data_IF_470599861686
#
_entry.id   IF_470599861686
#
_cell.length_a   1.000
_cell.length_b   1.000
_cell.length_c   1.000
_cell.angle_alpha   90.00
_cell.angle_beta   90.00
_cell.angle_gamma   90.00
#
_symmetry.space_group_name_H-M   'P 1'
#
loop_
_entity.id
_entity.type
_entity.pdbx_description
1 polymer ?
#
# COMPACT_ATOMS: atom_id res chain seq x y z
N UNK A 1 9.27 9.45 -17.43
CA UNK A 1 8.89 9.86 -18.82
C UNK A 1 8.98 11.66 -19.13
N UNK A 2 10.76 11.47 -20.10
CA UNK A 2 11.07 13.10 -20.33
C UNK A 2 10.12 13.64 -21.74
N UNK A 3 10.18 14.97 -21.58
CA UNK A 3 9.13 15.50 -22.37
C UNK A 3 9.43 14.81 -23.62
N UNK A 4 10.64 14.94 -24.58
CA UNK A 4 11.81 14.93 -25.54
C UNK A 4 10.92 13.02 -25.91
N UNK A 5 11.21 12.28 -25.25
CA UNK A 5 10.60 11.49 -25.41
C UNK A 5 8.94 11.16 -25.52
N UNK A 6 8.02 11.50 -24.69
CA UNK A 6 6.93 11.92 -25.28
C UNK A 6 6.93 12.60 -26.99
N UNK A 7 7.41 13.26 -27.14
CA UNK A 7 7.04 13.90 -28.00
C UNK A 7 7.89 12.74 -29.19
N UNK A 8 8.71 12.15 -29.31
CA UNK A 8 9.46 11.04 -30.32
C UNK A 8 8.19 10.02 -30.24
N UNK A 9 7.68 9.39 -29.21
CA UNK A 9 7.03 8.70 -28.99
C UNK A 9 5.58 8.69 -30.03
N UNK A 10 5.25 10.10 -29.93
CA UNK A 10 3.82 10.41 -30.90
C UNK A 10 4.69 10.42 -32.28
N UNK A 11 5.37 11.08 -32.33
CA UNK A 11 6.53 11.10 -33.96
C UNK A 11 6.36 9.74 -34.80
N UNK A 12 6.78 8.60 -33.40
CA UNK A 12 7.05 7.23 -34.03
C UNK A 12 5.91 6.75 -34.28
N UNK A 13 4.95 6.93 -33.58
CA UNK A 13 3.64 6.08 -33.32
C UNK A 13 2.33 6.34 -34.29
N UNK A 14 2.29 7.54 -34.02
CA UNK A 14 1.23 8.66 -34.73
C UNK A 14 1.37 8.91 -35.89
N UNK A 15 2.46 9.43 -36.15
CA UNK A 15 3.27 9.91 -37.38
C UNK A 15 3.13 11.22 -37.04
N UNK A 16 2.64 11.86 -36.47
CA UNK A 16 2.34 12.99 -35.66
C UNK A 16 3.65 14.16 -35.16
N UNK A 17 3.77 15.03 -35.73
CA UNK A 17 5.03 16.22 -35.07
C UNK A 17 4.36 16.96 -34.35
N UNK A 18 4.58 16.90 -33.13
CA UNK A 18 3.61 17.94 -31.89
C UNK A 18 4.95 18.68 -31.54
N UNK A 19 4.52 19.76 -31.25
CA UNK A 19 5.19 21.07 -30.22
C UNK A 19 5.77 20.38 -29.16
N UNK A 20 6.65 20.48 -28.05
CA UNK A 20 6.82 20.51 -26.52
C UNK A 20 5.49 20.93 -26.07
N UNK A 21 5.47 22.33 -26.70
CA UNK A 21 4.24 23.18 -25.89
C UNK A 21 3.20 21.84 -25.53
N UNK A 22 2.74 21.39 -26.53
CA UNK A 22 1.37 20.22 -26.71
C UNK A 22 1.54 19.07 -25.80
N UNK A 23 3.04 18.71 -26.07
CA UNK A 23 3.34 17.60 -24.85
C UNK A 23 3.15 18.06 -23.57
N UNK A 24 3.98 19.06 -22.86
CA UNK A 24 3.82 19.74 -21.78
C UNK A 24 2.70 19.65 -21.40
N UNK A 25 1.94 20.26 -21.96
CA UNK A 25 -0.11 20.39 -21.82
C UNK A 25 -0.64 18.95 -21.45
N UNK A 26 -0.68 18.11 -22.47
CA UNK A 26 -1.19 16.51 -22.51
C UNK A 26 -0.56 16.34 -20.90
N UNK A 27 0.75 15.98 -21.31
CA UNK A 27 1.34 15.59 -19.87
C UNK A 27 0.95 16.51 -18.07
N UNK A 28 0.39 17.31 -18.42
CA UNK A 28 -0.03 17.81 -16.93
C UNK A 28 -1.57 17.78 -17.45
N UNK A 29 -2.24 17.78 -18.12
CA UNK A 29 -3.78 17.21 -17.85
C UNK A 29 -3.73 15.53 -17.35
N UNK A 30 -2.64 14.22 -18.16
CA UNK A 30 -2.93 13.34 -17.26
C UNK A 30 -2.71 13.45 -15.93
N UNK A 31 -1.11 14.72 -15.24
CA UNK A 31 -0.92 14.01 -14.28
C UNK A 31 -2.49 15.25 -13.15
N UNK A 32 -2.92 15.66 -13.79
CA UNK A 32 -4.25 16.70 -12.71
C UNK A 32 -5.39 15.68 -13.06
N UNK A 33 -5.60 14.90 -13.92
CA UNK A 33 -6.37 13.69 -14.11
C UNK A 33 -6.59 12.62 -13.37
N UNK A 34 -4.90 11.91 -13.32
CA UNK A 34 -3.99 11.08 -12.14
C UNK A 34 -4.74 11.48 -11.05
N UNK A 35 -4.23 12.98 -10.53
CA UNK A 35 -4.62 12.77 -8.76
C UNK A 35 -5.94 13.68 -8.45
N UNK A 36 -6.88 13.53 -9.57
CA UNK A 36 -8.30 13.78 -9.31
C UNK A 36 -8.86 12.52 -8.82
N UNK A 37 -8.35 11.01 -9.89
CA UNK A 37 -8.48 9.57 -9.68
C UNK A 37 -8.44 9.49 -8.32
N UNK A 38 -6.93 9.87 -7.74
CA UNK A 38 -6.58 9.58 -6.21
C UNK A 38 -7.52 10.50 -5.49
N UNK A 39 -7.86 11.29 -5.69
CA UNK A 39 -8.98 11.81 -3.98
C UNK A 39 -9.78 11.53 -4.16
N UNK A 40 -10.56 10.78 -5.27
CA UNK A 40 -11.84 9.56 -5.21
C UNK A 40 -11.49 8.86 -4.89
N UNK A 41 -10.61 8.14 -4.91
CA UNK A 41 -10.32 6.50 -4.79
C UNK A 41 -10.08 6.46 -3.13
N UNK A 42 -9.61 7.72 -2.93
CA UNK A 42 -9.15 7.34 -1.42
C UNK A 42 -9.74 7.88 -0.28
N UNK A 43 -11.12 9.04 -0.82
CA UNK A 43 -12.42 9.03 0.51
C UNK A 43 -12.96 7.21 0.34
N UNK A 44 -12.71 7.09 -0.67
CA UNK A 44 -13.51 5.60 -0.46
C UNK A 44 -12.69 4.43 -0.07
N UNK A 45 -11.55 4.32 0.25
CA UNK A 45 -10.85 3.79 1.06
C UNK A 45 -11.32 4.53 2.44
N UNK A 46 -10.77 5.62 2.75
CA UNK A 46 -11.28 6.01 4.29
C UNK A 46 -12.94 6.00 4.44
N UNK A 47 -14.07 5.50 3.79
CA UNK A 47 -15.17 5.01 4.39
C UNK A 47 -14.95 3.32 4.81
N UNK A 48 -14.12 2.51 3.61
CA UNK A 48 -14.16 1.59 3.61
C UNK A 48 -13.31 0.92 5.03
N UNK A 49 -12.33 1.33 5.65
CA UNK A 49 -11.84 1.67 6.91
C UNK A 49 -12.87 2.31 8.19
N UNK A 50 -13.48 2.91 7.83
CA UNK A 50 -14.46 3.40 8.89
C UNK A 50 -15.43 2.01 9.02
N UNK A 51 -15.56 1.62 8.00
CA UNK A 51 -16.61 0.28 7.97
C UNK A 51 -16.13 -0.87 8.94
N UNK A 52 -14.51 -0.97 8.44
CA UNK A 52 -14.03 -2.03 8.83
C UNK A 52 -13.74 -1.48 10.24
N UNK A 53 -13.62 -0.54 10.61
CA UNK A 53 -13.63 -0.63 12.05
C UNK A 53 -14.99 -0.59 13.05
N UNK A 54 -16.15 -0.24 12.57
CA UNK A 54 -17.52 -0.72 12.71
C UNK A 54 -18.16 -1.99 13.03
N UNK A 55 -17.64 -2.44 12.11
CA UNK A 55 -17.87 -4.11 12.00
C UNK A 55 -17.21 -5.27 12.55
N UNK A 56 -16.14 -4.96 12.55
CA UNK A 56 -15.03 -5.80 13.39
C UNK A 56 -14.43 -4.96 14.29
N UNK A 57 -15.54 -5.04 15.64
CA UNK A 57 -14.97 -4.92 17.05
C UNK A 57 -13.62 -5.40 17.50
N UNK A 58 -12.57 -4.99 18.18
CA UNK A 58 -11.79 -5.96 18.61
C UNK A 58 -10.20 -6.22 17.34
N UNK A 59 -10.90 -5.54 16.29
CA UNK A 59 -9.75 -5.93 15.22
C UNK A 59 -8.94 -4.33 15.25
N UNK A 60 -7.95 -3.90 14.46
CA UNK A 60 -6.79 -2.99 14.82
C UNK A 60 -7.04 -2.21 13.06
N UNK A 61 -7.81 -1.47 13.15
CA UNK A 61 -7.71 -0.99 11.37
C UNK A 61 -7.14 0.74 11.58
N UNK A 62 -5.78 0.52 10.97
CA UNK A 62 -4.75 2.26 10.97
C UNK A 62 -4.62 2.47 9.81
N UNK A 63 -4.77 3.63 9.29
CA UNK A 63 -4.27 4.15 8.27
C UNK A 63 -3.65 5.41 8.27
N UNK A 64 -2.44 5.63 7.59
CA UNK A 64 -1.47 6.83 7.70
C UNK A 64 -1.58 7.72 6.38
N UNK A 65 -1.08 9.00 6.57
CA UNK A 65 -1.55 9.88 5.64
C UNK A 65 0.05 10.81 5.49
N UNK A 66 0.44 11.06 4.60
CA UNK A 66 1.19 12.27 4.74
C UNK A 66 0.65 13.87 3.93
N UNK A 67 1.21 14.78 4.68
CA UNK A 67 0.64 16.36 3.90
C UNK A 67 2.07 17.04 3.44
N UNK A 68 2.55 17.54 2.11
CA UNK A 68 3.43 17.83 2.05
C UNK A 68 3.16 19.69 3.03
N UNK A 69 2.07 19.89 2.91
CA UNK A 69 1.71 21.04 4.08
C UNK A 69 0.66 21.33 4.59
N UNK A 70 0.09 21.92 5.31
CA UNK A 70 -1.18 21.66 6.39
C UNK A 70 -1.91 22.00 5.35
N UNK A 71 -2.00 22.68 4.42
CA UNK A 71 -3.19 22.88 3.47
C UNK A 71 -3.07 22.29 2.29
N UNK A 72 -2.21 21.61 2.20
CA UNK A 72 -1.70 20.36 0.92
C UNK A 72 -3.03 19.14 1.54
N UNK A 73 -3.56 18.68 0.25
CA UNK A 73 -4.45 17.36 -0.07
C UNK A 73 -3.84 16.21 0.93
N UNK A 74 -3.85 15.68 1.95
CA UNK A 74 -3.69 13.96 2.48
C UNK A 74 -3.51 13.17 1.09
N UNK A 75 -2.30 12.71 1.41
CA UNK A 75 -1.77 11.72 0.27
C UNK A 75 -1.40 10.11 0.87
N UNK A 76 -2.25 9.15 0.82
CA UNK A 76 -1.82 7.67 1.08
C UNK A 76 -0.61 7.49 1.07
N UNK A 77 -0.31 7.06 2.53
CA UNK A 77 0.81 6.53 3.09
C UNK A 77 1.18 4.88 2.97
N UNK A 78 -0.08 4.35 3.70
CA UNK A 78 0.29 3.25 3.97
C UNK A 78 -1.61 2.75 4.86
N UNK A 79 -2.02 1.62 4.83
CA UNK A 79 -3.16 0.92 5.60
C UNK A 79 -2.63 -0.48 5.94
N UNK A 80 -3.06 -0.98 7.42
CA UNK A 80 -3.31 -2.23 8.24
C UNK A 80 -4.56 -2.56 8.92
N UNK A 81 -4.47 -3.44 8.67
CA UNK A 81 -5.74 -4.26 8.94
C UNK A 81 -4.89 -5.44 9.73
N UNK A 82 -5.50 -5.63 11.01
CA UNK A 82 -5.34 -7.03 12.08
C UNK A 82 -6.06 -7.04 12.75
N UNK A 83 -7.12 -7.97 11.89
CA UNK A 83 -8.30 -8.46 12.74
C UNK A 83 -7.73 -9.36 13.80
N UNK A 84 -9.29 -9.53 15.08
CA UNK A 84 -9.78 -9.59 16.30
C UNK A 84 -9.47 -11.59 16.13
N UNK A 85 -10.03 -12.03 15.23
CA UNK A 85 -9.66 -13.83 14.88
C UNK A 85 -8.26 -14.15 14.50
N UNK A 86 -7.10 -13.50 14.15
CA UNK A 86 -6.00 -13.42 13.81
C UNK A 86 -5.34 -13.10 14.93
N UNK A 87 -5.59 -12.31 16.04
CA UNK A 87 -4.78 -11.61 17.28
C UNK A 87 -5.02 -13.62 18.32
N UNK A 88 -6.25 -14.05 18.15
CA UNK A 88 -7.22 -14.61 19.10
C UNK A 88 -5.94 -15.86 18.47
N UNK A 89 -5.99 -16.45 17.21
CA UNK A 89 -5.23 -17.15 16.72
C UNK A 89 -3.56 -17.36 17.17
N UNK A 90 -3.05 -16.78 17.35
CA UNK A 90 -1.56 -16.21 17.06
C UNK A 90 -1.03 -16.08 18.66
N UNK A 91 -2.50 -16.20 19.77
CA UNK A 91 -2.23 -16.51 21.13
C UNK A 91 -2.08 -17.30 21.33
N UNK A 92 -3.29 -18.40 20.72
CA UNK A 92 -3.74 -19.40 20.84
C UNK A 92 -2.09 -20.43 20.84
N UNK A 93 -0.88 -19.91 20.51
CA UNK A 93 -0.06 -20.69 19.72
C UNK A 93 -0.48 -21.66 18.35
N UNK A 94 -1.35 -20.88 17.23
CA UNK A 94 -0.93 -21.15 15.95
C UNK A 94 0.47 -20.94 15.58
N UNK A 95 1.05 -21.87 14.79
CA UNK A 95 2.42 -21.29 14.30
C UNK A 95 1.73 -20.53 12.88
N UNK A 96 1.80 -19.04 12.94
CA UNK A 96 1.56 -18.23 11.57
C UNK A 96 2.46 -17.68 11.06
N UNK A 97 2.48 -17.91 9.79
CA UNK A 97 3.96 -17.70 9.39
C UNK A 97 3.10 -16.13 8.70
N UNK A 98 4.03 -14.92 9.19
CA UNK A 98 3.62 -13.90 8.94
C UNK A 98 3.82 -14.13 7.37
N UNK A 99 3.32 -14.18 6.79
CA UNK A 99 3.50 -13.74 4.67
C UNK A 99 2.99 -11.95 4.47
N UNK A 100 4.16 -10.96 3.82
CA UNK A 100 4.78 -10.16 3.79
C UNK A 100 4.63 -10.28 2.63
N UNK A 101 3.55 -9.01 1.83
CA UNK A 101 3.75 -9.18 0.57
C UNK A 101 4.67 -8.28 -0.03
N UNK A 102 5.37 -8.46 -0.77
CA UNK A 102 7.09 -8.03 -1.22
C UNK A 102 6.99 -6.46 -1.88
N UNK A 103 5.30 -6.18 -2.06
CA UNK A 103 4.95 -4.66 -2.46
C UNK A 103 5.49 -3.72 -0.99
N UNK A 104 5.17 -4.02 0.24
CA UNK A 104 5.92 -3.63 1.65
C UNK A 104 7.11 -2.73 1.32
N UNK A 105 8.31 -3.97 0.68
CA UNK A 105 9.29 -3.44 0.50
C UNK A 105 10.55 -2.88 -0.60
N UNK A 106 9.53 -3.41 -1.38
CA UNK A 106 9.58 -2.17 -2.76
C UNK A 106 9.43 -0.77 -2.74
N UNK A 107 10.97 0.06 -2.63
CA UNK A 107 11.21 1.77 -2.95
C UNK A 107 11.88 1.79 -1.68
N UNK A 108 12.21 3.53 -2.11
CA UNK A 108 13.04 4.39 -0.61
C UNK A 108 12.54 4.27 0.39
N UNK A 109 11.34 3.88 0.87
CA UNK A 109 11.38 4.01 2.43
C UNK A 109 10.97 2.76 3.08
N UNK A 110 11.96 2.04 2.36
CA UNK A 110 11.69 0.26 2.91
C UNK A 110 11.98 0.42 4.74
N UNK A 111 12.85 0.66 5.19
CA UNK A 111 12.87 0.42 6.55
C UNK A 111 11.85 1.55 7.41
N UNK A 112 11.64 2.85 7.04
CA UNK A 112 10.60 3.65 7.72
C UNK A 112 8.87 3.10 8.03
N UNK A 113 8.24 2.28 6.74
CA UNK A 113 7.63 1.42 6.44
C UNK A 113 7.40 0.36 7.59
N UNK A 114 8.87 -0.23 7.06
CA UNK A 114 8.79 -1.37 7.75
C UNK A 114 8.73 -1.49 9.72
N UNK A 115 9.56 -0.63 10.15
CA UNK A 115 9.68 0.14 11.62
C UNK A 115 8.27 0.40 11.85
N UNK A 116 7.74 0.99 10.91
CA UNK A 116 6.18 1.42 11.63
C UNK A 116 5.03 0.35 11.44
N UNK A 117 4.92 -0.40 10.40
CA UNK A 117 4.59 -1.83 10.68
C UNK A 117 4.85 -2.45 11.66
N UNK A 118 5.88 -2.99 12.23
CA UNK A 118 6.46 -3.82 13.34
C UNK A 118 5.81 -2.93 14.37
N UNK A 119 5.88 -1.71 14.71
CA UNK A 119 5.96 -0.68 15.95
C UNK A 119 3.90 -1.35 15.58
N UNK A 120 3.42 -1.49 15.12
CA UNK A 120 2.01 -1.68 15.21
C UNK A 120 1.41 -3.06 15.50
N UNK A 121 1.97 -3.95 14.96
CA UNK A 121 2.13 -5.31 14.38
C UNK A 121 2.31 -6.25 15.65
N UNK A 122 3.78 -5.42 16.60
CA UNK A 122 4.14 -6.41 17.97
C UNK A 122 3.02 -6.08 18.83
N UNK A 123 2.30 -5.03 19.60
CA UNK A 123 1.58 -4.95 20.51
C UNK A 123 0.56 -6.00 19.93
N UNK A 124 -0.13 -5.62 19.07
CA UNK A 124 -1.38 -6.18 18.55
C UNK A 124 -1.54 -7.92 18.29
N UNK A 125 -0.28 -8.86 18.38
CA UNK A 125 0.00 -9.80 18.40
C UNK A 125 0.36 -10.27 19.79
N UNK A 126 1.15 -9.05 20.66
CA UNK A 126 1.36 -9.81 22.04
C UNK A 126 2.54 -9.87 21.49
N UNK A 127 3.70 -9.74 20.84
CA UNK A 127 4.54 -10.31 20.68
C UNK A 127 5.79 -9.57 21.72
N UNK A 128 5.50 -8.68 22.92
CA UNK A 128 6.35 -8.45 23.73
C UNK A 128 7.24 -9.32 24.38
N UNK A 129 6.11 -10.30 24.65
CA UNK A 129 6.79 -11.45 25.63
C UNK A 129 8.15 -11.98 25.20
N UNK A 130 8.96 -11.92 24.03
CA UNK A 130 10.21 -12.45 23.92
C UNK A 130 9.83 -13.68 22.94
N UNK A 131 8.73 -14.43 22.60
CA UNK A 131 9.20 -15.19 21.63
C UNK A 131 9.45 -14.84 19.90
N UNK A 132 10.48 -15.78 19.79
CA UNK A 132 10.79 -15.39 18.28
C UNK A 132 9.73 -15.98 17.62
N UNK A 133 9.75 -14.85 16.42
CA UNK A 133 8.77 -15.08 15.20
C UNK A 133 9.83 -15.14 13.68
N UNK A 134 9.12 -15.38 12.91
CA UNK A 134 9.28 -16.06 11.59
C UNK A 134 9.24 -15.14 10.86
N UNK A 135 9.09 -13.78 9.90
CA UNK A 135 8.74 -13.51 8.99
C UNK A 135 8.90 -14.33 7.62
N UNK A 136 8.32 -14.59 6.72
CA UNK A 136 8.55 -14.91 5.46
C UNK A 136 8.10 -13.60 4.51
N UNK A 137 8.88 -13.13 3.63
CA UNK A 137 8.72 -12.31 2.54
C UNK A 137 8.76 -12.87 1.69
N UNK A 138 7.88 -13.04 0.62
CA UNK A 138 8.05 -13.75 -1.40
C UNK A 138 8.07 -12.38 -1.92
N UNK A 139 9.13 -12.62 -2.63
CA UNK A 139 9.05 -11.37 -4.22
C UNK A 139 8.85 -11.96 -5.45
N UNK A 140 7.40 -11.86 -5.89
CA UNK A 140 6.82 -11.85 -6.83
C UNK A 140 7.57 -10.60 -8.10
N UNK A 141 7.75 -11.62 -9.40
CA UNK A 141 8.50 -10.50 -9.71
C UNK A 141 7.40 -10.11 -10.88
N UNK A 142 5.97 -9.91 -10.82
CA UNK A 142 5.28 -9.60 -11.81
C UNK A 142 4.47 -7.93 -12.09
N UNK A 143 4.10 -7.39 -12.56
CA UNK A 143 4.26 -5.37 -12.83
C UNK A 143 2.89 -5.07 -12.52
N UNK A 144 1.42 -6.11 -12.19
CA UNK A 144 0.51 -5.21 -12.35
C UNK A 144 -0.16 -5.49 -10.64
N UNK A 145 -1.24 -4.15 -10.69
CA UNK A 145 -2.25 -4.02 -9.55
C UNK A 145 -2.03 -4.05 -7.87
N UNK A 146 -2.79 -2.69 -7.63
CA UNK A 146 -2.25 -2.34 -6.40
C UNK A 146 -2.36 -2.90 -5.04
N UNK A 147 -1.97 -2.46 -3.64
CA UNK A 147 -1.66 -3.26 -2.93
C UNK A 147 -2.98 -3.28 -1.74
N UNK A 148 -3.42 -4.35 -1.69
CA UNK A 148 -4.24 -5.00 -0.94
C UNK A 148 -3.34 -6.42 -0.39
N UNK A 149 -3.31 -5.98 0.73
CA UNK A 149 -2.82 -7.16 1.82
C UNK A 149 -3.47 -8.30 2.14
N UNK A 150 -3.92 -9.16 1.79
CA UNK A 150 -3.58 -10.33 2.54
C UNK A 150 -3.03 -11.81 1.97
N UNK A 151 -2.45 -12.18 2.83
CA UNK A 151 -2.06 -13.58 2.87
C UNK A 151 -1.59 -14.24 3.70
N UNK A 152 -2.38 -15.07 4.70
CA UNK A 152 -1.69 -16.12 5.78
C UNK A 152 -2.05 -17.38 5.33
N UNK A 153 -1.12 -18.71 4.69
CA UNK A 153 -1.34 -19.59 4.20
C UNK A 153 -1.42 -20.71 5.85
N UNK A 154 -2.45 -21.51 5.64
CA UNK A 154 -2.27 -22.18 6.76
C UNK A 154 -1.94 -23.50 6.76
N UNK A 155 -0.62 -24.22 7.22
CA UNK A 155 -0.15 -25.29 7.13
C UNK A 155 -0.64 -26.49 8.62
N UNK A 156 -1.73 -27.11 8.61
CA UNK A 156 -1.92 -27.90 9.49
C UNK A 156 -0.97 -29.39 9.12
N UNK A 157 -0.72 -29.94 10.11
CA UNK A 157 0.26 -31.02 9.67
C UNK A 157 -0.58 -31.70 11.08
N UNK A 158 -0.71 -32.45 10.04
CA UNK A 158 -2.27 -34.03 10.43
C UNK A 158 -0.88 -34.85 11.14
#
# INVERSE_FOLDING_TARGET
MKLREIQGRVASEMHVNVNMTKCRRAKKMLKDKLAGNFEEEFVVLWDYADELRLKNLGSTIKMAVNRVTYESPPHFKWFYVCFEALKRGWKEKCILILGLDGCLLKGLFKSEMFFAFLSILTPDLGMEDGYGYTIISDEQKDPLSPCLLYYMAYWTRS
#
